data_IF_001434723985
#
_entry.id   IF_001434723985
#
_cell.length_a   1.000
_cell.length_b   1.000
_cell.length_c   1.000
_cell.angle_alpha   90.00
_cell.angle_beta   90.00
_cell.angle_gamma   90.00
#
_symmetry.space_group_name_H-M   'P 1'
#
loop_
_entity.id
_entity.type
_entity.pdbx_description
1 polymer ?
#
# COMPACT_ATOMS: atom_id res chain seq x y z
N UNK A 1 -3.00 -3.21 -4.66
CA UNK A 1 -1.59 -3.51 -3.99
C UNK A 1 -0.95 -2.21 -4.47
N UNK A 2 -1.37 -1.05 -3.73
CA UNK A 2 -0.82 0.65 -3.88
C UNK A 2 -0.27 0.87 -2.24
N UNK A 3 0.55 0.10 -1.65
CA UNK A 3 1.17 0.00 0.05
C UNK A 3 1.47 1.21 -0.02
N UNK A 4 2.23 2.24 -1.10
CA UNK A 4 2.69 3.37 -0.16
C UNK A 4 1.67 4.26 -0.20
N UNK A 5 0.75 4.78 -1.65
CA UNK A 5 -0.55 5.27 -1.21
C UNK A 5 -1.35 5.48 0.03
N UNK A 6 -1.98 3.65 0.24
CA UNK A 6 -2.36 3.20 1.63
C UNK A 6 -2.01 4.36 2.77
N UNK A 7 -0.92 4.16 2.79
CA UNK A 7 0.41 4.43 4.19
C UNK A 7 0.29 5.79 3.85
N UNK A 8 0.25 6.64 3.00
CA UNK A 8 0.35 7.94 3.06
C UNK A 8 -0.90 8.60 3.24
N UNK A 9 -2.10 8.19 2.25
CA UNK A 9 -3.69 8.31 2.56
C UNK A 9 -4.14 7.90 3.87
N UNK A 10 -3.82 7.20 4.60
CA UNK A 10 -4.25 6.37 5.91
C UNK A 10 -4.15 7.44 7.14
N UNK A 11 -3.32 8.62 7.37
CA UNK A 11 -2.59 9.17 8.54
C UNK A 11 -1.48 8.68 9.32
N UNK A 12 -0.82 9.37 10.10
CA UNK A 12 0.54 9.01 10.83
C UNK A 12 0.67 8.57 12.22
N UNK A 13 -0.73 7.88 12.76
CA UNK A 13 -0.59 7.18 13.68
C UNK A 13 -0.56 6.07 13.67
N UNK A 14 -0.02 5.19 14.61
CA UNK A 14 0.53 3.73 14.61
C UNK A 14 -0.77 2.81 14.11
N UNK A 15 -1.67 3.67 14.73
CA UNK A 15 -3.52 2.24 14.63
C UNK A 15 -3.09 2.32 13.10
N UNK A 16 -3.34 3.80 12.27
CA UNK A 16 -3.65 4.34 10.73
C UNK A 16 -3.20 3.57 9.83
N UNK A 17 -1.26 3.84 10.40
CA UNK A 17 -0.40 2.71 9.42
C UNK A 17 -0.73 1.26 9.46
N UNK A 18 -0.83 1.02 10.58
CA UNK A 18 -1.33 -0.44 10.94
C UNK A 18 -2.29 -1.23 9.95
N UNK A 19 -3.60 -0.22 10.40
CA UNK A 19 -4.76 -0.94 9.24
C UNK A 19 -5.14 -0.34 7.90
N UNK A 20 -3.60 0.84 7.22
CA UNK A 20 -3.78 1.09 5.99
C UNK A 20 -2.89 -0.41 5.53
N UNK A 21 -2.36 -1.24 6.26
CA UNK A 21 -1.81 -2.25 5.41
C UNK A 21 -2.58 -3.39 5.61
N UNK A 22 -2.93 -3.53 6.63
CA UNK A 22 -3.89 -4.62 6.83
C UNK A 22 -5.47 -4.77 5.87
N UNK A 23 -5.70 -3.75 5.23
CA UNK A 23 -6.72 -3.47 4.42
C UNK A 23 -6.38 -5.31 3.53
N UNK A 24 -5.15 -5.39 2.92
CA UNK A 24 -4.67 -5.92 2.00
C UNK A 24 -4.85 -7.49 2.85
N UNK A 25 -5.36 -7.50 3.96
CA UNK A 25 -5.04 -8.85 4.98
C UNK A 25 -6.06 -9.34 5.36
N UNK A 26 -6.82 -7.96 6.04
CA UNK A 26 -8.00 -8.76 6.58
C UNK A 26 -9.01 -8.78 5.62
N UNK A 27 -10.21 -9.72 5.33
CA UNK A 27 -11.06 -9.96 4.21
C UNK A 27 -12.28 -10.10 5.47
N UNK A 28 -13.22 -9.47 4.74
CA UNK A 28 -14.45 -9.99 5.33
C UNK A 28 -14.96 -8.50 6.49
N UNK A 29 -16.38 -8.95 6.85
CA UNK A 29 -16.65 -7.53 7.95
C UNK A 29 -15.95 -7.30 9.09
N UNK A 30 -15.43 -6.41 9.31
CA UNK A 30 -15.23 -5.94 10.74
C UNK A 30 -16.05 -5.57 11.93
N UNK A 31 -15.53 -6.89 13.13
CA UNK A 31 -16.56 -7.16 13.78
C UNK A 31 -15.94 -7.42 15.76
N UNK A 32 -14.99 -5.86 15.73
CA UNK A 32 -14.43 -5.71 16.47
C UNK A 32 -13.07 -6.85 17.13
N UNK A 33 -12.61 -7.56 16.05
CA UNK A 33 -11.23 -8.32 16.33
C UNK A 33 -10.23 -7.70 16.60
N UNK A 34 -9.91 -6.22 16.03
CA UNK A 34 -9.10 -5.35 16.00
C UNK A 34 -9.45 -4.11 16.90
N UNK A 35 -8.54 -2.90 17.25
CA UNK A 35 -9.17 -1.96 17.90
C UNK A 35 -9.33 -0.91 16.76
N UNK A 36 -10.44 -0.20 17.62
CA UNK A 36 -11.24 0.44 16.65
C UNK A 36 -10.52 1.57 15.35
N UNK A 37 -9.33 2.13 15.76
CA UNK A 37 -8.48 2.93 15.22
C UNK A 37 -8.28 1.93 13.91
N UNK A 38 -7.84 0.97 14.14
CA UNK A 38 -7.31 -0.06 13.17
C UNK A 38 -8.09 -0.27 12.21
N UNK A 39 -9.25 -0.66 12.73
CA UNK A 39 -10.88 -0.78 12.31
C UNK A 39 -11.10 -0.12 11.20
N UNK A 40 -10.80 1.69 11.80
CA UNK A 40 -11.48 2.66 10.59
C UNK A 40 -10.25 2.78 9.79
N UNK A 41 -8.99 2.53 10.14
CA UNK A 41 -8.20 2.13 9.15
C UNK A 41 -8.26 1.44 8.17
N UNK A 42 -8.74 0.14 8.47
CA UNK A 42 -9.13 -0.74 7.82
C UNK A 42 -10.12 -0.52 6.37
N UNK A 43 -11.10 0.11 7.01
CA UNK A 43 -12.46 0.75 6.43
C UNK A 43 -12.00 2.05 5.61
N UNK A 44 -11.13 2.53 5.56
CA UNK A 44 -10.37 3.80 5.00
C UNK A 44 -10.19 2.96 3.31
N UNK A 45 -9.10 2.29 4.18
CA UNK A 45 -8.31 1.55 2.63
C UNK A 45 -9.14 0.87 1.74
N UNK A 46 -10.07 0.38 2.38
CA UNK A 46 -11.15 -0.34 1.18
C UNK A 46 -12.01 0.75 0.30
N UNK A 47 -12.60 1.92 0.91
CA UNK A 47 -12.74 3.16 0.60
C UNK A 47 -12.02 3.54 -0.65
N UNK A 48 -10.77 3.67 -0.08
CA UNK A 48 -9.66 4.04 -1.26
C UNK A 48 -9.58 3.05 -2.93
N UNK A 49 -9.41 1.63 -1.86
CA UNK A 49 -9.50 0.82 -2.64
C UNK A 49 -11.28 1.18 -4.10
N UNK A 50 -12.09 1.01 -3.71
CA UNK A 50 -13.80 1.37 -4.05
C UNK A 50 -13.42 2.63 -5.28
N UNK A 51 -13.18 3.67 -4.57
CA UNK A 51 -12.79 4.69 -5.33
C UNK A 51 -12.05 5.09 -6.14
N UNK A 52 -10.74 4.26 -6.19
CA UNK A 52 -9.80 4.31 -7.47
C UNK A 52 -10.18 3.16 -8.50
N UNK A 53 -10.91 2.11 -8.03
CA UNK A 53 -11.14 0.49 -8.86
C UNK A 53 -12.54 0.93 -9.87
N UNK A 54 -12.81 2.26 -9.21
CA UNK A 54 -14.44 2.37 -10.27
C UNK A 54 -14.48 4.30 -10.85
N UNK A 55 -12.76 4.43 -10.53
CA UNK A 55 -12.61 5.45 -11.27
C UNK A 55 -12.31 5.62 -13.03
N UNK A 56 -13.09 6.37 -13.78
CA UNK A 56 -12.97 6.55 -15.05
C UNK A 56 -10.86 6.19 -15.77
N UNK A 57 -10.53 7.52 -14.85
CA UNK A 57 -9.46 7.03 -15.86
C UNK A 57 -8.52 5.72 -15.11
N UNK A 58 -8.86 5.03 -14.32
CA UNK A 58 -8.25 3.54 -13.54
C UNK A 58 -9.04 2.56 -14.68
N UNK A 59 -10.27 2.87 -15.31
CA UNK A 59 -10.75 1.96 -16.55
C UNK A 59 -10.01 1.77 -17.62
N UNK A 60 -9.86 3.75 -18.31
CA UNK A 60 -9.39 4.14 -19.62
C UNK A 60 -7.94 3.32 -19.33
N UNK A 61 -6.99 3.58 -18.04
CA UNK A 61 -5.50 3.04 -18.12
C UNK A 61 -5.55 1.68 -18.15
N UNK A 62 -6.32 0.12 -17.28
CA UNK A 62 -6.39 -0.84 -17.69
C UNK A 62 -6.93 -1.44 -18.93
N UNK A 63 -7.36 -0.60 -19.87
CA UNK A 63 -8.10 -1.01 -21.15
C UNK A 63 -6.82 -0.75 -22.10
N UNK A 64 -5.92 -0.33 -21.60
CA UNK A 64 -4.34 0.25 -22.98
C UNK A 64 -3.52 -1.17 -22.86
N UNK A 65 -3.68 -1.88 -21.85
CA UNK A 65 -3.52 -3.29 -21.97
C UNK A 65 -3.88 -4.13 -22.90
N UNK A 66 -2.65 -5.30 -23.47
CA UNK A 66 -3.26 -6.20 -24.03
C UNK A 66 -4.52 -7.11 -23.37
N UNK A 67 -5.37 -7.83 -24.34
CA UNK A 67 -6.32 -8.47 -23.47
C UNK A 67 -5.71 -9.74 -22.71
N UNK A 68 -4.96 -10.17 -23.12
CA UNK A 68 -4.27 -11.14 -22.96
C UNK A 68 -3.46 -10.87 -20.92
N UNK A 69 -3.13 -9.85 -21.21
CA UNK A 69 -2.40 -8.88 -19.58
C UNK A 69 -3.30 -8.17 -18.87
N UNK A 70 -4.98 -8.26 -19.40
CA UNK A 70 -5.76 -7.39 -18.26
C UNK A 70 -6.31 -7.61 -17.07
N UNK A 71 -5.83 -9.02 -17.20
CA UNK A 71 -6.02 -9.40 -15.09
C UNK A 71 -5.16 -9.02 -13.85
N UNK A 72 -3.94 -9.14 -15.05
CA UNK A 72 -2.93 -8.17 -14.21
C UNK A 72 -2.77 -6.79 -14.21
N UNK A 73 -3.03 -5.93 -15.19
CA UNK A 73 -3.35 -4.49 -15.41
C UNK A 73 -3.49 -3.98 -14.19
N UNK A 74 -4.62 -4.69 -13.12
CA UNK A 74 -4.71 -3.78 -12.28
C UNK A 74 -3.70 -3.48 -11.23
N UNK A 75 -3.31 -4.87 -10.94
CA UNK A 75 -2.21 -4.88 -9.85
C UNK A 75 -0.60 -3.68 -10.48
N UNK A 76 -0.47 -4.16 -11.47
CA UNK A 76 0.87 -3.16 -12.56
C UNK A 76 0.71 -2.10 -11.89
N UNK A 77 -0.83 -1.46 -12.61
CA UNK A 77 -0.90 -0.22 -12.09
C UNK A 77 -0.99 0.22 -10.75
N UNK A 78 -1.23 -0.46 -9.97
CA UNK A 78 -1.05 -0.20 -8.47
C UNK A 78 0.17 -0.21 -8.45
N UNK A 79 1.25 -1.12 -8.49
CA UNK A 79 2.76 -0.82 -8.63
C UNK A 79 3.08 0.85 -9.45
N UNK A 80 2.65 0.68 -10.18
CA UNK A 80 2.89 1.93 -11.27
C UNK A 80 2.81 3.04 -10.16
N UNK A 81 1.95 3.25 -9.56
CA UNK A 81 1.06 4.74 -9.38
C UNK A 81 1.95 4.78 -7.55
N UNK A 82 2.23 3.40 -7.15
CA UNK A 82 3.09 3.55 -5.72
C UNK A 82 4.52 4.21 -6.49
N UNK A 83 4.86 3.92 -7.45
CA UNK A 83 6.21 4.50 -8.25
C UNK A 83 6.25 5.94 -8.51
N UNK A 84 5.27 5.88 -9.21
CA UNK A 84 4.91 7.51 -9.36
C UNK A 84 4.96 8.24 -8.09
N UNK A 85 4.08 8.41 -7.05
CA UNK A 85 4.10 8.63 -5.60
C UNK A 85 5.54 9.33 -4.84
N UNK A 86 6.00 7.97 -5.26
CA UNK A 86 7.64 7.08 -4.68
C UNK A 86 8.75 8.06 -5.57
N UNK A 87 8.57 8.54 -6.43
CA UNK A 87 9.26 9.58 -7.96
C UNK A 87 8.98 10.95 -7.28
N UNK A 88 7.73 11.47 -7.24
CA UNK A 88 7.48 12.67 -7.03
C UNK A 88 7.14 12.76 -5.60
N UNK A 89 7.33 12.19 -4.73
CA UNK A 89 6.96 12.33 -3.37
C UNK A 89 6.91 13.85 -2.81
N UNK A 90 7.99 14.46 -3.19
CA UNK A 90 8.09 15.92 -2.87
C UNK A 90 6.96 16.98 -2.89
N UNK A 91 6.29 16.36 -4.03
CA UNK A 91 4.97 17.26 -4.16
C UNK A 91 3.40 16.97 -3.56
N UNK A 92 3.87 15.98 -2.80
CA UNK A 92 2.70 15.12 -1.85
C UNK A 92 2.65 15.12 -0.82
N UNK A 93 3.92 15.30 -0.19
CA UNK A 93 4.42 15.23 0.99
C UNK A 93 5.50 16.42 1.88
N UNK A 94 5.48 16.90 2.95
CA UNK A 94 6.51 17.69 3.28
C UNK A 94 7.70 16.80 3.86
N UNK A 95 7.33 16.21 4.49
CA UNK A 95 8.71 15.03 4.87
C UNK A 95 9.31 14.19 3.57
N UNK A 96 10.64 13.92 4.19
CA UNK A 96 11.31 12.81 3.30
C UNK A 96 11.04 11.94 3.27
N UNK A 97 10.54 10.71 2.04
CA UNK A 97 10.39 9.25 1.88
C UNK A 97 10.76 8.02 2.69
N UNK A 98 12.28 8.93 2.93
CA UNK A 98 12.88 7.72 3.57
C UNK A 98 12.79 8.02 5.20
N UNK A 99 11.83 9.31 5.15
CA UNK A 99 11.74 9.42 6.76
C UNK A 99 10.13 8.91 7.23
N UNK A 100 9.75 8.72 6.23
CA UNK A 100 8.19 8.22 6.17
C UNK A 100 8.56 7.13 6.19
N UNK A 101 9.08 5.87 5.14
CA UNK A 101 9.29 4.14 5.01
C UNK A 101 9.83 3.56 6.65
N UNK A 102 10.92 4.78 7.27
CA UNK A 102 11.39 4.12 8.41
C UNK A 102 10.96 4.51 9.14
N UNK A 103 9.45 5.39 9.33
CA UNK A 103 8.75 5.37 10.78
C UNK A 103 7.14 4.25 10.61
N UNK A 104 7.00 3.96 9.16
CA UNK A 104 6.48 2.54 8.86
C UNK A 104 6.81 1.19 9.50
N UNK A 105 8.20 1.06 9.00
CA UNK A 105 8.71 0.11 9.42
C UNK A 105 8.84 -0.22 11.05
N UNK A 106 9.29 0.98 11.44
CA UNK A 106 9.49 0.94 12.84
C UNK A 106 8.00 0.60 13.65
N UNK A 107 6.94 1.17 12.98
CA UNK A 107 5.50 0.10 13.53
C UNK A 107 5.26 -0.80 13.29
N UNK A 108 5.30 -1.76 12.24
CA UNK A 108 5.93 -2.87 12.32
C UNK A 108 6.21 -3.57 12.74
N UNK A 109 7.92 -3.23 13.38
CA UNK A 109 8.77 -4.02 14.17
C UNK A 109 7.94 -4.12 15.71
N UNK A 110 7.22 -3.23 15.58
CA UNK A 110 6.97 -2.64 17.48
C UNK A 110 5.37 -3.41 17.72
N UNK A 111 4.99 -3.77 16.04
CA UNK A 111 3.80 -4.50 16.23
C UNK A 111 3.75 -5.91 16.59
N UNK A 112 3.15 -6.96 18.14
CA UNK A 112 3.47 -8.20 17.62
C UNK A 112 2.82 -9.23 17.06
N UNK A 113 1.74 -8.77 16.90
CA UNK A 113 0.82 -9.13 16.13
C UNK A 113 0.06 -8.89 14.69
N UNK A 114 0.62 -9.09 13.81
CA UNK A 114 0.45 -8.81 12.49
C UNK A 114 -0.23 -10.03 12.04
N UNK A 115 -1.03 -9.61 10.93
CA UNK A 115 -2.20 -10.72 10.57
C UNK A 115 -1.57 -11.03 9.12
N UNK A 116 -1.54 -12.89 9.47
CA UNK A 116 -1.56 -13.71 7.99
C UNK A 116 -0.16 -12.99 7.81
N UNK A 117 -0.01 -13.22 6.05
CA UNK A 117 0.80 -13.36 5.44
C UNK A 117 1.79 -12.17 5.80
N UNK A 118 0.82 -10.79 6.24
CA UNK A 118 1.79 -9.48 7.03
C UNK A 118 3.18 -9.99 7.60
N UNK A 119 2.83 -10.36 8.23
CA UNK A 119 3.88 -11.31 9.69
C UNK A 119 4.78 -11.79 9.01
N UNK A 120 4.68 -12.28 8.24
CA UNK A 120 5.99 -13.15 7.02
C UNK A 120 6.62 -12.27 6.09
N UNK A 121 6.15 -11.38 5.42
CA UNK A 121 6.38 -10.13 4.77
C UNK A 121 7.24 -9.24 5.11
N UNK A 122 6.33 -8.54 6.74
CA UNK A 122 6.75 -7.34 7.15
C UNK A 122 8.69 -6.85 7.32
N UNK A 123 9.19 -8.49 8.26
CA UNK A 123 10.75 -8.23 8.62
C UNK A 123 11.67 -7.93 6.99
N UNK A 124 11.08 -8.74 6.32
CA UNK A 124 11.62 -8.76 4.48
C UNK A 124 11.83 -7.50 4.09
N UNK A 125 10.57 -6.60 3.66
CA UNK A 125 9.95 -5.54 3.32
C UNK A 125 10.36 -4.11 4.32
N UNK A 126 11.03 -4.82 5.53
CA UNK A 126 11.84 -3.60 6.23
C UNK A 126 12.91 -3.63 5.99
N UNK A 127 13.60 -5.10 5.66
CA UNK A 127 15.14 -5.66 5.63
C UNK A 127 15.74 -4.41 4.30
N UNK A 128 14.67 -4.59 2.85
CA UNK A 128 15.06 -4.43 1.84
C UNK A 128 14.60 -3.24 1.35
N UNK A 129 13.62 -2.53 2.42
CA UNK A 129 12.94 -0.60 2.07
C UNK A 129 12.21 -0.67 0.85
N UNK A 130 11.08 -1.96 0.46
CA UNK A 130 10.52 -2.29 0.07
C UNK A 130 9.83 -0.94 -0.34
N UNK A 131 9.60 0.12 0.40
CA UNK A 131 8.65 1.06 0.29
C UNK A 131 8.82 1.97 -0.17
N UNK A 132 10.44 2.35 0.06
CA UNK A 132 11.27 3.52 -0.08
C UNK A 132 12.01 3.33 -1.85
N UNK A 133 11.77 1.95 -2.42
CA UNK A 133 12.59 1.30 -3.34
C UNK A 133 11.57 1.52 -4.24
N UNK A 134 10.42 1.95 -3.98
CA UNK A 134 9.62 2.22 -5.02
C UNK A 134 9.79 3.63 -6.21
N UNK A 135 10.50 4.31 -5.63
CA UNK A 135 11.38 5.67 -6.19
C UNK A 135 12.15 5.40 -7.27
N UNK A 136 12.45 3.62 -7.68
CA UNK A 136 13.44 2.94 -8.24
C UNK A 136 12.43 2.42 -9.60
N UNK A 137 12.24 2.58 -10.55
CA UNK A 137 11.55 1.92 -11.39
C UNK A 137 12.00 0.57 -11.82
N UNK A 138 13.22 0.23 -11.95
CA UNK A 138 13.79 -1.05 -11.85
C UNK A 138 13.22 -2.25 -10.78
N UNK A 139 12.79 -1.79 -9.62
CA UNK A 139 12.17 -2.67 -8.63
C UNK A 139 10.98 -3.37 -8.95
N UNK A 140 9.89 -2.36 -9.84
CA UNK A 140 8.90 -2.91 -10.47
C UNK A 140 9.05 -3.96 -11.39
N UNK A 141 10.38 -4.57 -12.18
CA UNK A 141 10.71 -5.36 -12.99
C UNK A 141 10.79 -6.71 -12.22
N UNK A 142 11.04 -6.80 -10.61
CA UNK A 142 11.61 -7.63 -9.60
C UNK A 142 10.22 -8.21 -9.35
N UNK A 143 9.07 -7.69 -9.13
CA UNK A 143 7.81 -8.14 -8.54
C UNK A 143 7.18 -8.89 -9.77
N UNK A 144 7.11 -8.32 -11.19
CA UNK A 144 6.51 -8.98 -11.98
C UNK A 144 7.11 -10.43 -12.38
N UNK A 145 8.05 -10.19 -12.29
CA UNK A 145 9.11 -11.21 -13.04
C UNK A 145 8.48 -12.55 -11.82
#
# INVERSE_FOLDING_TARGET
>A
MNYLAHLHLGGDAPPQLLGSLYGDFVKGPLAGRWPTEIEAAIRLHRRIDAFTDSHPLQARARARFPAARRRTAGMLLDLFFDHCLARDWVEYAAQPLDHFTREVYRVLAAEPELPGRLALMAPRMAAQDWLGSYREFAVLEQVIA
#
